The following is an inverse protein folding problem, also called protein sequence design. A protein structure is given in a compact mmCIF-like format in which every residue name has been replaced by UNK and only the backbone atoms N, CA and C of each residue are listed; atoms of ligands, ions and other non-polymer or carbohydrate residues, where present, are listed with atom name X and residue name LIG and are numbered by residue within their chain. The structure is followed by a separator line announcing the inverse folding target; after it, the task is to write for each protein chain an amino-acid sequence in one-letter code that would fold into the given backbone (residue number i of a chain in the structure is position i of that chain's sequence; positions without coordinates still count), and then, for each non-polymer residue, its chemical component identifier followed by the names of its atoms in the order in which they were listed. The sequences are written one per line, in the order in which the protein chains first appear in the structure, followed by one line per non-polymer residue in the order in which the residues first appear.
data_IF_758117251580
#
_entry.id   IF_758117251580
#
_cell.length_a   1.000
_cell.length_b   1.000
_cell.length_c   1.000
_cell.angle_alpha   90.00
_cell.angle_beta   90.00
_cell.angle_gamma   90.00
#
_symmetry.space_group_name_H-M   'P 1'
#
loop_
_entity.id
_entity.type
_entity.pdbx_description
1 polymer ?
#
# COMPACT_ATOMS: atom_id res chain seq x y z
N UNK A 1 -8.56 -10.63 14.04
CA UNK A 1 -7.76 -11.63 13.63
C UNK A 1 -6.78 -11.91 14.61
N UNK A 2 -6.59 -13.53 14.29
CA UNK A 2 -5.87 -14.16 15.23
C UNK A 2 -4.22 -14.55 14.48
N UNK A 3 -3.36 -14.91 14.75
CA UNK A 3 -2.13 -15.53 14.42
C UNK A 3 -2.22 -16.57 13.66
N UNK A 4 -2.84 -17.20 14.09
CA UNK A 4 -3.46 -18.48 13.35
C UNK A 4 -4.35 -18.13 12.23
N UNK A 5 -5.06 -16.93 11.48
CA UNK A 5 -5.43 -16.29 10.25
C UNK A 5 -4.51 -15.83 9.28
N UNK A 6 -3.14 -15.05 10.43
CA UNK A 6 -2.32 -14.24 9.55
C UNK A 6 -1.28 -15.58 8.98
N UNK A 7 -1.12 -16.81 9.96
CA UNK A 7 -0.49 -17.61 8.96
C UNK A 7 -0.54 -18.35 7.78
N UNK A 8 -2.22 -18.49 8.15
CA UNK A 8 -2.86 -19.21 7.05
C UNK A 8 -2.97 -18.14 5.81
N UNK A 9 -3.43 -17.22 6.17
CA UNK A 9 -2.81 -16.08 5.26
C UNK A 9 -1.61 -15.76 4.34
N UNK A 10 -0.64 -15.63 4.99
CA UNK A 10 0.77 -16.17 4.41
C UNK A 10 0.50 -17.03 3.39
N UNK A 11 0.56 -18.33 3.59
CA UNK A 11 0.87 -19.43 3.46
C UNK A 11 -0.10 -19.33 2.01
N UNK A 12 -1.21 -19.07 2.11
CA UNK A 12 -2.30 -18.67 0.94
C UNK A 12 -1.38 -17.63 -0.39
N UNK A 13 -0.35 -16.95 0.24
CA UNK A 13 0.25 -16.01 -0.76
C UNK A 13 1.53 -16.58 -1.39
N UNK A 14 1.93 -17.24 -0.70
CA UNK A 14 3.50 -17.80 -0.90
C UNK A 14 3.04 -19.16 -1.89
N UNK A 15 1.71 -19.58 -2.00
CA UNK A 15 1.24 -21.07 -2.65
C UNK A 15 1.61 -20.79 -4.16
N UNK A 16 2.42 -21.87 -4.51
CA UNK A 16 2.48 -21.23 -5.76
C UNK A 16 1.91 -21.79 -6.91
N UNK A 17 0.91 -21.61 -8.02
CA UNK A 17 0.09 -22.57 -8.77
C UNK A 17 -1.33 -21.85 -8.46
N UNK A 18 -1.22 -20.80 -7.08
CA UNK A 18 -2.68 -20.10 -7.10
C UNK A 18 -2.92 -19.18 -7.77
N UNK A 19 -4.06 -18.71 -8.07
CA UNK A 19 -4.51 -17.68 -8.59
C UNK A 19 -4.07 -16.16 -8.32
N UNK A 20 -3.62 -15.68 -8.59
CA UNK A 20 -2.83 -14.35 -8.81
C UNK A 20 -4.11 -13.59 -7.92
N UNK A 21 -5.67 -13.14 -8.27
CA UNK A 21 -6.51 -12.81 -7.45
C UNK A 21 -6.69 -13.46 -6.19
N UNK A 22 -6.90 -14.68 -5.73
CA UNK A 22 -6.28 -15.32 -4.75
C UNK A 22 -5.87 -14.52 -3.37
N UNK A 23 -4.38 -14.41 -4.34
CA UNK A 23 -3.48 -13.90 -3.51
C UNK A 23 -3.27 -12.89 -2.67
N UNK A 24 -3.51 -12.10 -3.92
CA UNK A 24 -4.26 -10.78 -3.60
C UNK A 24 -5.17 -10.82 -2.34
N UNK A 25 -6.15 -10.97 -2.60
CA UNK A 25 -7.52 -10.93 -1.57
C UNK A 25 -6.72 -11.96 -0.35
N UNK A 26 -5.71 -12.56 0.26
CA UNK A 26 -5.23 -13.17 1.30
C UNK A 26 -4.25 -11.73 1.83
N UNK A 27 -3.50 -11.31 0.39
CA UNK A 27 -3.00 -10.22 0.99
C UNK A 27 -4.15 -8.79 1.70
N UNK A 28 -4.78 -8.49 1.21
CA UNK A 28 -5.73 -8.03 1.82
C UNK A 28 -6.52 -8.23 2.62
N UNK A 29 -6.55 -9.15 2.96
CA UNK A 29 -7.12 -9.89 4.21
C UNK A 29 -6.53 -9.22 5.75
N UNK A 30 -5.00 -8.86 5.39
CA UNK A 30 -4.05 -8.44 6.62
C UNK A 30 -4.40 -6.54 6.74
N UNK A 31 -6.00 -5.91 6.26
CA UNK A 31 -5.99 -4.78 6.09
C UNK A 31 -6.34 -4.17 7.70
N UNK A 32 -7.54 -5.67 8.01
CA UNK A 32 -7.67 -5.45 9.64
C UNK A 32 -7.67 -6.14 10.65
N UNK A 33 -6.54 -6.70 10.39
CA UNK A 33 -5.38 -7.99 11.33
C UNK A 33 -4.80 -6.56 11.88
N UNK A 34 -4.50 -7.48 13.87
CA UNK A 34 -3.50 -6.19 14.48
C UNK A 34 -2.02 -6.43 13.68
N UNK A 35 -1.47 -5.43 14.20
CA UNK A 35 0.09 -5.87 13.72
C UNK A 35 0.96 -6.82 14.43
N UNK A 36 1.56 -7.80 13.43
CA UNK A 36 1.75 -9.05 14.08
C UNK A 36 3.47 -9.03 13.36
N UNK A 37 4.10 -8.72 13.62
CA UNK A 37 5.96 -8.83 13.03
C UNK A 37 6.34 -9.73 12.58
N UNK A 38 6.10 -10.72 12.94
CA UNK A 38 7.01 -12.15 11.65
C UNK A 38 5.45 -12.29 10.39
N UNK A 39 4.26 -11.62 10.58
CA UNK A 39 3.54 -11.43 9.19
C UNK A 39 4.14 -10.22 8.19
N UNK A 40 4.20 -8.82 9.03
CA UNK A 40 4.87 -8.23 8.04
C UNK A 40 5.99 -8.74 7.72
N UNK A 41 7.22 -9.05 8.76
CA UNK A 41 8.48 -9.47 7.67
C UNK A 41 8.24 -9.89 6.81
N UNK A 42 7.34 -11.38 6.41
CA UNK A 42 6.94 -11.81 5.39
C UNK A 42 6.00 -11.31 3.94
N UNK A 43 5.40 -10.30 4.46
CA UNK A 43 4.71 -9.43 3.34
C UNK A 43 6.05 -8.79 2.93
N UNK A 44 7.09 -7.92 3.62
CA UNK A 44 7.78 -6.96 3.15
C UNK A 44 8.65 -8.36 1.96
N UNK A 45 8.85 -9.90 2.64
CA UNK A 45 9.75 -10.56 1.42
C UNK A 45 8.94 -10.68 0.55
N UNK A 46 7.63 -11.16 0.23
CA UNK A 46 7.01 -10.73 -1.06
C UNK A 46 7.02 -9.63 -1.72
N UNK A 47 7.02 -8.22 -0.79
CA UNK A 47 6.91 -7.18 -1.39
C UNK A 47 8.23 -6.66 -2.51
N UNK A 48 9.35 -7.32 -1.87
CA UNK A 48 10.59 -7.19 -2.40
C UNK A 48 11.04 -8.38 -3.45
N UNK A 49 10.25 -9.31 -3.85
CA UNK A 49 10.81 -10.24 -4.26
C UNK A 49 10.34 -10.18 -6.11
N UNK A 50 11.09 -10.26 -6.26
CA UNK A 50 10.50 -10.04 -8.00
C UNK A 50 10.08 -11.45 -8.99
N UNK A 51 9.98 -12.46 -8.16
CA UNK A 51 9.49 -13.66 -8.06
C UNK A 51 8.02 -13.77 -7.71
N UNK A 52 7.55 -13.16 -7.61
CA UNK A 52 5.93 -12.79 -7.95
C UNK A 52 5.51 -11.84 -8.47
N UNK A 53 4.04 -11.90 -8.72
CA UNK A 53 3.35 -11.07 -9.73
C UNK A 53 3.10 -10.01 -9.21
N UNK A 54 3.40 -8.52 -9.89
CA UNK A 54 3.12 -7.43 -9.68
C UNK A 54 2.07 -6.95 -8.70
N UNK A 55 0.90 -7.71 -8.91
CA UNK A 55 -0.63 -7.02 -7.97
C UNK A 55 -0.10 -7.77 -6.67
N UNK A 56 0.80 -9.31 -6.39
CA UNK A 56 0.62 -9.45 -5.24
C UNK A 56 1.75 -9.08 -4.37
N UNK A 57 2.83 -8.51 -4.95
CA UNK A 57 3.42 -7.75 -4.60
C UNK A 57 3.61 -6.38 -3.96
N UNK A 58 2.65 -5.51 -4.77
CA UNK A 58 1.60 -4.38 -3.96
C UNK A 58 0.53 -4.50 -3.38
N UNK A 59 0.16 -5.55 -2.95
CA UNK A 59 -1.25 -5.90 -2.10
C UNK A 59 -0.22 -6.42 -1.05
N UNK A 60 0.94 -7.57 -0.89
CA UNK A 60 1.84 -7.36 0.24
C UNK A 60 2.71 -6.16 0.43
N UNK A 61 2.83 -5.12 -0.25
CA UNK A 61 3.45 -4.05 0.76
C UNK A 61 2.60 -3.34 1.01
N UNK A 62 1.35 -2.85 0.49
CA UNK A 62 0.03 -2.43 1.42
C UNK A 62 -0.32 -2.87 2.57
N UNK A 63 -0.21 -4.37 2.76
CA UNK A 63 -1.06 -4.75 4.15
C UNK A 63 0.46 -4.75 4.98
N UNK A 64 1.96 -4.30 4.28
CA UNK A 64 2.88 -4.27 5.48
C UNK A 64 2.94 -2.96 5.65
N UNK A 65 3.03 -2.18 5.36
CA UNK A 65 3.51 -0.70 5.09
C UNK A 65 2.64 -0.01 6.97
N UNK A 66 1.17 -0.60 6.76
CA UNK A 66 0.70 0.03 8.07
C UNK A 66 1.61 -0.41 9.03
N UNK A 67 1.92 -1.32 9.43
CA UNK A 67 2.74 -1.81 10.61
C UNK A 67 4.16 -2.18 10.41
N UNK A 68 4.82 -1.32 9.56
CA UNK A 68 6.53 -1.11 9.24
C UNK A 68 7.05 -0.54 10.40
N UNK A 69 8.28 -0.91 10.49
CA UNK A 69 9.24 -0.49 11.33
C UNK A 69 10.40 0.27 10.33
N UNK A 70 11.46 0.98 10.96
CA UNK A 70 12.18 1.38 10.42
C UNK A 70 12.93 0.12 9.86
N UNK A 71 13.15 -0.76 10.32
CA UNK A 71 14.35 -2.06 9.02
C UNK A 71 13.41 -2.25 7.97
N UNK A 72 11.64 -2.43 7.93
CA UNK A 72 11.20 -2.95 7.29
C UNK A 72 10.82 -1.85 6.08
N UNK A 73 10.96 -0.34 6.43
CA UNK A 73 11.42 0.59 5.03
C UNK A 73 12.65 0.38 4.60
N UNK A 74 13.52 0.52 5.57
CA UNK A 74 14.87 0.46 5.11
C UNK A 74 15.13 -0.50 3.68
N UNK A 75 15.06 -1.96 3.94
CA UNK A 75 14.76 -2.99 3.21
C UNK A 75 13.77 -2.51 1.99
N UNK A 76 12.42 -2.43 2.23
CA UNK A 76 11.86 -1.72 0.73
C UNK A 76 12.23 -0.66 0.35
N UNK A 77 12.79 -0.19 0.58
CA UNK A 77 13.61 1.58 0.03
C UNK A 77 15.01 0.86 -0.95
N UNK A 78 15.75 0.17 -0.27
CA UNK A 78 16.24 -0.76 -0.68
C UNK A 78 17.03 -1.05 -2.12
N UNK A 79 15.30 -1.96 -1.85
CA UNK A 79 15.16 -3.27 -3.26
C UNK A 79 14.23 -2.53 -4.13
N UNK A 80 13.25 -2.03 -3.65
CA UNK A 80 12.46 -1.37 -4.92
C UNK A 80 13.49 -0.12 -5.75
N UNK A 81 14.68 0.74 -4.79
CA UNK A 81 15.18 1.51 -5.21
C UNK A 81 15.47 1.32 -6.78
N UNK A 82 15.82 -0.59 -6.77
CA UNK A 82 16.74 -1.02 -7.99
C UNK A 82 15.76 -1.88 -8.80
N UNK A 83 14.84 -1.76 -8.31
CA UNK A 83 13.27 -2.81 -9.21
C UNK A 83 13.37 -2.49 -10.32
N UNK A 84 13.26 -3.39 -11.74
CA UNK A 84 13.18 -3.36 -13.00
C UNK A 84 11.60 -3.14 -13.57
N UNK A 85 10.80 -3.81 -12.54
CA UNK A 85 9.70 -3.59 -12.75
C UNK A 85 9.22 -2.71 -11.93
N UNK A 86 8.71 -1.56 -13.26
CA UNK A 86 8.50 -0.24 -13.26
C UNK A 86 6.82 -0.01 -12.75
N UNK A 87 5.82 -0.97 -12.66
CA UNK A 87 4.71 -0.81 -12.04
C UNK A 87 4.66 -1.01 -10.47
N UNK A 88 5.54 -1.90 -9.93
CA UNK A 88 6.02 -1.69 -8.11
C UNK A 88 6.95 -0.92 -7.86
N UNK A 89 8.14 -0.67 -9.06
CA UNK A 89 9.05 0.71 -8.35
C UNK A 89 8.03 2.06 -8.04
N UNK A 90 6.81 2.25 -9.68
CA UNK A 90 6.49 3.48 -9.24
C UNK A 90 5.29 3.70 -8.28
N UNK A 91 4.72 2.27 -7.68
CA UNK A 91 3.75 2.30 -6.98
C UNK A 91 4.19 2.64 -5.53
N UNK A 92 5.39 1.71 -4.91
CA UNK A 92 5.78 1.80 -4.01
C UNK A 92 6.62 3.22 -3.45
N UNK A 93 7.63 3.49 -4.28
CA UNK A 93 8.38 5.03 -4.00
C UNK A 93 7.07 5.95 -4.21
N UNK A 94 6.44 6.32 -5.03
CA UNK A 94 5.25 7.60 -5.16
C UNK A 94 4.47 7.21 -3.88
N UNK A 95 4.10 5.54 -2.99
CA UNK A 95 3.39 5.85 -2.05
C UNK A 95 4.62 6.50 -0.78
N UNK A 96 5.61 5.95 -0.47
CA UNK A 96 6.11 6.21 -0.10
C UNK A 96 6.83 7.89 0.51
N UNK A 97 6.93 8.68 -1.11
CA UNK A 97 6.80 10.03 -1.37
C UNK A 97 5.42 10.67 -0.68
N UNK A 98 4.13 10.32 -1.09
CA UNK A 98 3.37 10.56 -0.57
C UNK A 98 2.72 10.82 1.16
N UNK A 99 3.17 9.24 1.96
CA UNK A 99 3.74 9.42 3.16
C UNK A 99 4.17 10.59 3.73
N UNK A 100 5.78 10.64 3.17
CA UNK A 100 6.90 11.84 3.91
C UNK A 100 6.37 12.73 3.01
N UNK A 101 5.90 13.60 2.41
CA UNK A 101 5.35 14.87 1.97
C UNK A 101 3.78 15.07 2.56
N UNK A 102 3.14 14.05 2.51
CA UNK A 102 1.67 14.47 3.48
C UNK A 102 1.21 14.74 4.42
N UNK A 103 0.27 15.36 5.28
CA UNK A 103 -0.43 15.54 6.49
C UNK A 103 -1.56 14.69 7.14
N UNK A 104 -1.54 13.50 6.25
CA UNK A 104 -2.75 12.68 7.27
C UNK A 104 -1.96 12.42 8.66
N UNK A 105 -2.86 12.36 9.48
CA UNK A 105 -2.78 12.44 10.64
C UNK A 105 -2.61 10.67 10.92
N UNK A 106 -3.19 9.78 10.12
CA UNK A 106 -2.86 8.13 10.85
C UNK A 106 -1.97 7.32 10.05
N UNK A 107 -0.73 9.22 9.44
CA UNK A 107 0.37 8.07 9.02
C UNK A 107 1.41 9.01 9.43
N UNK A 108 1.32 9.36 10.42
CA UNK A 108 2.27 10.10 11.80
C UNK A 108 3.14 9.66 11.56
N UNK A 109 2.91 8.43 12.08
CA UNK A 109 4.44 7.10 12.89
C UNK A 109 5.12 6.92 11.60
N UNK A 110 4.53 6.47 10.46
CA UNK A 110 5.13 6.37 9.20
C UNK A 110 6.13 7.70 8.78
N UNK A 111 5.45 8.54 8.22
CA UNK A 111 6.06 9.97 8.07
C UNK A 111 7.36 10.00 9.20
N UNK A 112 7.33 9.80 10.29
CA UNK A 112 8.36 10.09 11.60
C UNK A 112 9.76 9.65 10.82
N UNK A 113 9.43 7.94 10.48
CA UNK A 113 10.35 6.90 10.14
C UNK A 113 10.52 7.49 8.58
N UNK A 114 10.15 8.29 7.98
CA UNK A 114 10.49 8.69 6.86
C UNK A 114 11.23 9.90 6.52
N UNK A 115 11.46 10.38 8.01
CA UNK A 115 11.56 12.19 7.82
C UNK A 115 13.07 12.23 7.35
N UNK A 116 13.98 11.33 7.61
CA UNK A 116 15.41 11.15 7.07
C UNK A 116 15.79 10.65 6.12
N UNK A 117 14.48 9.75 5.46
CA UNK A 117 15.06 9.16 4.24
C UNK A 117 14.85 9.41 3.15
N UNK A 118 16.28 9.47 1.82
CA UNK A 118 16.10 9.72 0.86
C UNK A 118 15.35 8.83 -0.02
N UNK A 119 13.98 8.93 -0.68
CA UNK A 119 13.66 8.61 -1.82
C UNK A 119 13.67 8.42 -3.39
N UNK A 120 14.29 7.63 -3.89
CA UNK A 120 14.33 8.33 -5.20
C UNK A 120 13.28 8.74 -6.24
N UNK A 121 13.28 9.36 -6.86
CA UNK A 121 12.01 10.08 -7.82
C UNK A 121 12.58 10.31 -9.53
N UNK A 122 13.35 9.45 -9.29
CA UNK A 122 13.15 8.97 -11.01
C UNK A 122 13.12 7.69 -11.05
N UNK A 123 11.86 7.96 -11.24
CA UNK A 123 10.65 6.99 -11.97
C UNK A 123 9.48 7.81 -12.84
N UNK A 124 8.46 7.22 -13.62
CA UNK A 124 8.30 7.73 -14.76
C UNK A 124 6.77 7.53 -13.48
N UNK A 125 6.02 8.92 -14.03
CA UNK A 125 4.73 9.63 -12.91
C UNK A 125 3.17 9.51 -13.70
N UNK A 126 3.65 9.17 -15.36
CA UNK A 126 2.33 9.10 -15.77
C UNK A 126 1.35 8.08 -15.27
N UNK A 127 0.47 8.80 -14.61
CA UNK A 127 -1.22 7.72 -13.90
C UNK A 127 -1.42 7.20 -14.98
N UNK A 128 -1.50 7.47 -16.12
CA UNK A 128 -2.40 6.40 -16.86
C UNK A 128 -1.74 4.95 -17.55
N UNK A 129 -0.33 4.83 -17.14
CA UNK A 129 0.10 3.85 -17.43
C UNK A 129 1.18 3.66 -16.33
N UNK A 130 1.07 4.07 -15.08
CA UNK A 130 1.94 3.35 -14.32
C UNK A 130 1.26 2.86 -12.79
N UNK A 131 1.63 2.26 -11.73
CA UNK A 131 0.36 2.09 -10.73
C UNK A 131 0.91 2.88 -9.39
N UNK A 132 -0.15 3.15 -9.24
CA UNK A 132 -0.23 4.43 -8.28
C UNK A 132 -1.20 4.54 -6.97
N UNK A 133 -0.69 4.85 -5.98
CA UNK A 133 -1.53 5.50 -5.14
C UNK A 133 -1.74 6.80 -5.22
N UNK A 134 -3.39 7.74 -4.86
CA UNK A 134 -3.63 8.37 -4.58
C UNK A 134 -3.95 8.43 -2.80
N UNK A 135 -3.72 9.86 -3.12
CA UNK A 135 -4.24 10.06 -1.28
C UNK A 135 -4.53 11.70 -1.28
N UNK A 136 -6.01 12.17 -1.26
CA UNK A 136 -6.53 13.68 -1.22
C UNK A 136 -7.05 13.81 0.38
N UNK A 137 -6.81 14.78 0.94
CA UNK A 137 -7.56 14.95 2.48
C UNK A 137 -7.92 16.52 2.16
N UNK A 138 -9.40 16.54 2.79
CA UNK A 138 -9.27 18.31 3.28
C UNK A 138 -10.07 18.10 4.44
N UNK A 139 -9.76 19.26 5.44
CA UNK A 139 -10.55 19.54 6.20
C UNK A 139 -10.55 21.06 6.28
N UNK A 140 -11.86 21.40 7.18
CA UNK A 140 -12.62 22.65 7.35
C UNK A 140 -12.84 22.93 8.71
N UNK A 141 -11.63 23.50 9.77
CA UNK A 141 -12.31 23.34 11.46
C UNK A 141 -13.23 24.17 11.16
N UNK A 142 -13.77 25.12 10.54
CA UNK A 142 -14.74 26.25 11.09
C UNK A 142 -15.79 25.15 10.84
N UNK A 143 -16.27 24.60 10.44
CA UNK A 143 -17.53 23.58 10.24
C UNK A 143 -17.42 22.10 10.98
N UNK A 144 -15.96 22.32 11.76
CA UNK A 144 -15.75 20.41 12.08
C UNK A 144 -15.51 19.49 10.80
N UNK A 145 -15.49 19.84 10.01
CA UNK A 145 -16.32 19.00 8.62
C UNK A 145 -14.71 18.56 7.84
N UNK A 146 -14.44 17.18 7.53
CA UNK A 146 -13.37 17.01 6.43
C UNK A 146 -14.16 15.74 5.23
N UNK A 147 -13.38 15.68 4.25
CA UNK A 147 -13.34 14.71 3.08
C UNK A 147 -11.72 13.86 3.11
N UNK A 148 -11.76 12.87 2.38
CA UNK A 148 -10.76 12.09 2.10
C UNK A 148 -11.45 11.18 1.32
N UNK A 149 -10.42 10.90 0.06
CA UNK A 149 -10.37 9.90 -0.96
C UNK A 149 -9.02 9.43 -0.81
N UNK A 150 -8.91 8.33 -0.72
CA UNK A 150 -8.04 7.08 -1.47
C UNK A 150 -8.31 6.29 -2.54
N UNK A 151 -7.08 6.21 -3.06
CA UNK A 151 -7.17 5.16 -4.27
C UNK A 151 -5.83 4.58 -4.67
N UNK A 152 -6.36 2.99 -5.00
CA UNK A 152 -5.09 2.61 -5.66
C UNK A 152 -5.00 2.05 -6.78
N UNK A 153 -4.29 2.51 -8.50
CA UNK A 153 -4.32 1.95 -9.10
C UNK A 153 -3.57 1.00 -9.68
N UNK A 154 -3.86 -0.15 -10.24
CA UNK A 154 -2.08 -1.16 -10.24
C UNK A 154 -2.76 -1.61 -11.80
N UNK A 155 -1.59 -1.41 -12.91
CA UNK A 155 -1.69 -1.96 -13.75
C UNK A 155 -0.36 -3.47 -13.94
N UNK A 156 -0.27 -3.82 -14.82
CA UNK A 156 0.60 -5.25 -15.34
C UNK A 156 1.33 -4.66 -15.89
N UNK A 157 2.81 -5.29 -16.10
CA UNK A 157 3.75 -4.47 -16.90
C UNK A 157 3.38 -4.58 -18.74
N UNK A 158 3.27 -3.88 -19.25
CA UNK A 158 2.81 -3.97 -20.41
C UNK A 158 1.62 -3.63 -20.93
N UNK A 159 0.63 -3.00 -19.58
CA UNK A 159 -0.89 -3.29 -19.68
C UNK A 159 -1.42 -1.62 -19.70
N UNK A 160 -2.16 -1.52 -20.69
CA UNK A 160 -2.85 0.06 -20.76
C UNK A 160 -4.39 -0.30 -19.68
N UNK A 161 -4.90 -0.98 -19.82
CA UNK A 161 -6.14 -1.52 -18.53
C UNK A 161 -5.37 -2.10 -17.40
N UNK A 162 -6.35 -1.36 -16.24
CA UNK A 162 -5.62 -1.37 -14.96
C UNK A 162 -6.38 -2.89 -14.33
N UNK A 163 -5.38 -3.82 -13.66
CA UNK A 163 -5.76 -5.24 -13.50
C UNK A 163 -6.47 -4.90 -11.88
N UNK A 164 -6.15 -3.94 -11.27
CA UNK A 164 -6.93 -3.97 -10.12
C UNK A 164 -7.17 -1.93 -9.57
N UNK A 165 -8.62 -1.93 -9.36
CA UNK A 165 -8.76 -0.40 -8.71
C UNK A 165 -9.28 -0.70 -7.72
N UNK A 166 -9.28 0.27 -6.45
CA UNK A 166 -10.06 0.34 -5.33
C UNK A 166 -10.01 1.53 -5.54
N UNK A 167 -11.35 2.34 -4.53
CA UNK A 167 -11.51 3.59 -4.25
C UNK A 167 -11.89 3.44 -2.83
N UNK A 168 -11.86 4.42 -2.13
CA UNK A 168 -12.30 4.89 -0.97
C UNK A 168 -12.36 6.12 0.07
N UNK A 169 -13.86 6.65 0.22
CA UNK A 169 -13.83 7.84 0.19
C UNK A 169 -14.71 8.04 1.99
N UNK A 170 -14.37 8.37 2.22
CA UNK A 170 -14.31 9.09 3.76
C UNK A 170 -14.65 10.62 4.20
N UNK A 171 -15.66 11.08 5.06
CA UNK A 171 -16.14 12.19 5.50
C UNK A 171 -15.82 12.15 7.17
N UNK A 172 -15.16 13.88 7.76
CA UNK A 172 -15.11 13.76 9.19
C UNK A 172 -16.39 14.96 9.31
N UNK A 173 -16.77 14.91 10.33
CA UNK A 173 -18.11 15.08 10.96
C UNK A 173 -17.93 15.56 12.52
N UNK A 174 -17.59 16.63 12.98
CA UNK A 174 -17.29 17.05 14.47
C UNK A 174 -16.28 15.54 14.76
N UNK A 175 -15.18 15.76 13.94
CA UNK A 175 -13.50 15.28 14.62
C UNK A 175 -13.83 13.47 14.37
N UNK A 176 -15.30 13.25 14.06
CA UNK A 176 -15.54 12.00 14.00
C UNK A 176 -15.72 11.11 12.53
N UNK A 177 -14.32 10.37 12.10
CA UNK A 177 -14.80 9.16 10.48
C UNK A 177 -15.89 8.98 10.37
N UNK A 178 -16.24 9.23 9.13
CA UNK A 178 -17.43 7.86 8.24
C UNK A 178 -16.82 7.41 6.52
N UNK A 179 -17.24 6.07 6.54
CA UNK A 179 -16.55 5.64 5.68
C UNK A 179 -18.18 5.58 4.34
N UNK A 180 -17.92 6.74 3.70
CA UNK A 180 -18.98 7.06 2.40
C UNK A 180 -19.28 5.95 1.53
N UNK A 181 -17.94 5.48 1.09
CA UNK A 181 -17.89 4.62 0.02
C UNK A 181 -16.46 3.79 0.03
N UNK A 182 -16.67 2.50 -0.56
CA UNK A 182 -15.88 1.75 -0.82
C UNK A 182 -16.09 1.13 -2.33
N UNK A 183 -15.08 1.21 -3.23
CA UNK A 183 -15.23 0.18 -4.51
C UNK A 183 -13.92 -0.46 -4.56
N UNK A 184 -14.16 -1.83 -5.07
CA UNK A 184 -13.03 -2.46 -5.43
C UNK A 184 -13.40 -3.46 -6.98
N UNK A 185 -12.09 -3.12 -7.58
CA UNK A 185 -12.42 -3.95 -8.85
C UNK A 185 -10.95 -4.41 -9.30
#
# INVERSE_FOLDING_TARGET
VTPAVTRAAVQCIEEEGLETSIRVAAAQAFRQANCFRPAVEKLVDIAVRPAFDTEVRIASYLAAVRCAEQEHLEKIIEKISKEENTQVRGFVLGHLINIQEGSCPNKENLRYLLANVVIPTDFEKDFRKFSRHIDMAYYAPAFGMGAGLESNIIYAPGSFIPRAVNLNMRATVDETPHGIAEIEH
#
